data_IF_011206827573
#
_entry.id   IF_011206827573
#
_cell.length_a   1.000
_cell.length_b   1.000
_cell.length_c   1.000
_cell.angle_alpha   90.00
_cell.angle_beta   90.00
_cell.angle_gamma   90.00
#
_symmetry.space_group_name_H-M   'P 1'
#
loop_
_entity.id
_entity.type
_entity.pdbx_description
1 polymer ?
#
# COMPACT_ATOMS: atom_id res chain seq x y z
N UNK A 1 -19.37 -4.74 2.25
CA UNK A 1 -18.17 -4.27 2.65
C UNK A 1 -17.50 -6.14 2.30
N UNK A 2 -17.19 -6.98 1.83
CA UNK A 2 -16.65 -8.19 1.81
C UNK A 2 -15.30 -8.04 2.48
N UNK A 3 -14.32 -9.05 3.72
CA UNK A 3 -13.57 -8.70 4.49
C UNK A 3 -12.80 -9.81 3.49
N UNK A 4 -13.56 -10.54 2.62
CA UNK A 4 -12.74 -11.86 2.16
C UNK A 4 -12.06 -10.96 0.21
N UNK A 5 -12.30 -10.35 0.08
CA UNK A 5 -11.77 -9.13 -0.92
C UNK A 5 -10.73 -8.00 -0.37
N UNK A 6 -10.13 -8.27 0.36
CA UNK A 6 -8.58 -7.56 1.07
C UNK A 6 -7.83 -8.35 0.95
N UNK A 7 -7.03 -7.45 1.21
CA UNK A 7 -5.17 -8.52 0.75
C UNK A 7 -5.18 -8.69 2.34
N UNK A 8 -4.63 -9.83 2.67
CA UNK A 8 -3.82 -9.82 3.59
C UNK A 8 -3.49 -9.25 4.71
N UNK A 9 -2.28 -8.16 4.57
CA UNK A 9 -2.33 -6.91 4.41
C UNK A 9 -3.06 -6.41 5.32
N UNK A 10 -4.66 -5.71 4.59
CA UNK A 10 -5.45 -5.51 5.25
C UNK A 10 -5.81 -5.22 5.85
N UNK A 11 -6.41 -6.92 6.31
CA UNK A 11 -6.85 -7.66 6.83
C UNK A 11 -6.26 -7.80 8.18
N UNK A 12 -4.92 -8.09 8.23
CA UNK A 12 -3.74 -8.09 9.63
C UNK A 12 -4.02 -6.37 10.57
N UNK A 13 -4.27 -5.31 8.99
CA UNK A 13 -4.82 -3.73 9.94
C UNK A 13 -5.53 -3.58 10.30
N UNK A 14 -6.51 -3.92 9.87
CA UNK A 14 -7.93 -3.87 10.59
C UNK A 14 -8.24 -4.59 11.67
N UNK A 15 -7.37 -6.02 11.96
CA UNK A 15 -7.78 -6.44 13.40
C UNK A 15 -6.29 -6.01 14.42
N UNK A 16 -5.43 -5.26 14.17
CA UNK A 16 -4.67 -4.56 14.54
C UNK A 16 -5.60 -3.07 15.38
N UNK A 17 -6.24 -2.50 13.95
CA UNK A 17 -6.84 -1.01 14.03
C UNK A 17 -7.93 -1.09 15.49
N UNK A 18 -8.30 -2.45 15.38
CA UNK A 18 -9.42 -2.63 16.47
C UNK A 18 -8.65 -2.74 17.62
N UNK A 19 -7.99 -3.52 17.73
CA UNK A 19 -6.71 -3.89 19.22
C UNK A 19 -6.27 -2.32 19.55
N UNK A 20 -6.07 -1.65 19.01
CA UNK A 20 -6.09 -0.13 18.99
C UNK A 20 -7.11 0.38 19.68
N UNK A 21 -7.77 0.74 19.07
CA UNK A 21 -9.40 1.17 19.42
C UNK A 21 -9.89 0.77 20.90
N UNK A 22 -9.86 -0.78 20.86
CA UNK A 22 -9.98 -0.98 22.33
C UNK A 22 -8.80 -1.11 22.96
N UNK A 23 -7.53 -0.81 22.99
CA UNK A 23 -6.33 -0.74 24.36
C UNK A 23 -6.89 1.03 24.34
N UNK A 24 -7.64 1.36 23.56
CA UNK A 24 -7.68 3.25 23.92
C UNK A 24 -8.97 3.68 24.55
N UNK A 25 -10.17 2.64 24.86
CA UNK A 25 -11.15 2.96 24.79
C UNK A 25 -12.34 3.48 24.10
N UNK A 26 -12.04 3.45 22.69
CA UNK A 26 -12.72 4.22 21.75
C UNK A 26 -13.89 3.43 21.52
N UNK A 27 -15.08 3.72 21.74
CA UNK A 27 -15.85 3.17 21.28
C UNK A 27 -16.34 2.66 19.63
N UNK A 28 -15.62 3.36 18.47
CA UNK A 28 -15.60 3.47 16.77
C UNK A 28 -14.09 3.23 16.46
N UNK A 29 -13.85 2.09 15.30
CA UNK A 29 -12.41 2.08 14.47
C UNK A 29 -12.96 2.83 13.91
N UNK A 30 -11.99 4.01 13.74
CA UNK A 30 -11.92 5.90 13.40
C UNK A 30 -11.23 4.88 12.15
N UNK A 31 -11.09 5.73 10.58
CA UNK A 31 -10.14 5.86 9.56
C UNK A 31 -8.40 5.45 9.83
N UNK A 32 -8.45 6.57 11.39
CA UNK A 32 -6.78 7.18 11.68
C UNK A 32 -6.38 5.77 12.53
N UNK A 33 -7.32 5.28 12.94
CA UNK A 33 -7.10 3.91 13.43
C UNK A 33 -6.18 2.92 12.18
N UNK A 34 -6.46 2.63 11.44
CA UNK A 34 -6.13 1.83 10.37
C UNK A 34 -5.42 2.23 9.45
N UNK A 35 -5.44 3.48 9.27
CA UNK A 35 -3.90 4.50 8.65
C UNK A 35 -3.22 4.10 9.77
N UNK A 36 -2.80 4.43 11.20
CA UNK A 36 -1.91 4.29 12.18
C UNK A 36 -1.15 2.21 12.40
N UNK A 37 -2.52 1.95 12.19
CA UNK A 37 -1.75 0.22 11.83
C UNK A 37 -0.96 0.02 10.44
N UNK A 38 -1.62 0.56 9.33
CA UNK A 38 -0.96 0.38 8.45
C UNK A 38 0.60 0.49 7.90
N UNK A 39 0.41 2.26 8.86
CA UNK A 39 1.81 2.81 8.53
C UNK A 39 2.72 2.20 9.17
N UNK A 40 2.59 1.56 10.99
CA UNK A 40 3.11 0.69 11.59
C UNK A 40 3.71 -0.70 11.76
N UNK A 41 2.61 -1.28 10.59
CA UNK A 41 3.03 -2.55 9.75
C UNK A 41 4.12 -3.02 9.38
N UNK A 42 4.36 -4.02 9.99
CA UNK A 42 5.96 -4.69 9.65
C UNK A 42 5.78 -5.68 8.05
N UNK A 43 6.53 -5.13 7.26
CA UNK A 43 6.44 -5.06 5.62
C UNK A 43 5.48 -4.58 5.13
N UNK A 44 5.28 -3.94 6.21
CA UNK A 44 3.82 -2.79 5.03
C UNK A 44 4.46 -2.08 3.85
N UNK A 45 4.00 -1.63 2.65
CA UNK A 45 3.70 -0.84 1.56
C UNK A 45 3.89 0.58 2.02
N UNK A 46 3.03 0.79 3.37
CA UNK A 46 2.45 2.18 2.96
C UNK A 46 3.20 3.06 3.55
N UNK A 47 4.34 2.74 4.41
CA UNK A 47 5.46 3.72 5.31
C UNK A 47 6.36 4.21 3.77
N UNK A 48 6.70 2.89 3.25
CA UNK A 48 7.13 3.12 1.68
C UNK A 48 6.65 4.44 0.96
N UNK A 49 5.19 3.81 0.69
CA UNK A 49 4.16 4.63 -0.32
C UNK A 49 4.67 6.12 0.33
N UNK A 50 4.47 6.85 1.38
CA UNK A 50 4.83 8.19 1.78
C UNK A 50 5.62 8.75 1.52
N UNK A 51 6.82 7.44 1.67
CA UNK A 51 8.48 8.11 1.78
C UNK A 51 8.22 8.30 0.27
N UNK A 52 8.09 7.98 -0.49
CA UNK A 52 8.21 8.10 -2.12
C UNK A 52 7.53 9.74 -2.49
N UNK A 53 6.15 9.83 -1.60
CA UNK A 53 5.39 11.27 -2.10
C UNK A 53 6.50 12.16 -0.86
N UNK A 54 7.64 12.09 -1.05
CA UNK A 54 8.42 12.52 0.35
C UNK A 54 7.91 13.48 1.71
N UNK A 55 6.74 12.63 1.93
CA UNK A 55 5.98 12.78 3.58
C UNK A 55 6.57 12.75 4.21
N UNK A 56 7.25 13.10 5.56
CA UNK A 56 8.16 13.07 6.95
C UNK A 56 7.03 11.86 7.58
N UNK A 57 7.14 10.39 8.02
CA UNK A 57 6.62 9.67 8.09
C UNK A 57 6.75 9.70 9.39
N UNK A 58 7.45 9.63 10.44
CA UNK A 58 7.43 9.90 11.78
C UNK A 58 6.44 11.43 12.39
N UNK A 59 6.34 12.15 11.45
CA UNK A 59 5.71 13.32 11.87
C UNK A 59 3.95 13.14 11.55
N UNK A 60 3.99 12.26 10.54
CA UNK A 60 2.76 12.02 10.32
C UNK A 60 1.91 11.12 11.47
N UNK A 61 3.11 9.83 11.21
CA UNK A 61 2.45 8.82 12.37
C UNK A 61 2.22 9.94 13.86
N UNK A 62 2.92 11.00 14.44
CA UNK A 62 2.44 11.36 15.48
C UNK A 62 1.83 12.51 15.62
N UNK A 63 1.17 12.83 14.01
CA UNK A 63 0.12 14.01 13.97
C UNK A 63 -1.16 12.98 14.42
N UNK A 64 -0.72 11.61 13.68
CA UNK A 64 -2.26 10.72 13.65
C UNK A 64 -2.30 9.97 15.38
N UNK A 65 -1.35 10.25 15.91
CA UNK A 65 -1.31 9.84 17.76
C UNK A 65 -2.19 10.77 18.43
N UNK A 66 -2.15 12.21 17.87
CA UNK A 66 -2.92 13.39 18.88
C UNK A 66 -4.14 13.77 18.19
N UNK A 67 -4.61 12.62 16.69
CA UNK A 67 -6.14 12.65 16.41
C UNK A 67 -6.55 11.61 17.30
N UNK A 68 -6.13 10.42 17.75
CA UNK A 68 -6.57 9.00 18.29
C UNK A 68 -6.79 9.81 19.45
N UNK A 69 -5.63 10.47 20.29
CA UNK A 69 -5.52 10.89 21.62
C UNK A 69 -6.77 11.65 21.65
N UNK A 70 -7.54 12.33 20.97
CA UNK A 70 -8.77 13.05 21.08
C UNK A 70 -9.80 12.72 21.29
N UNK A 71 -9.60 11.19 20.44
CA UNK A 71 -10.92 10.98 20.06
C UNK A 71 -11.68 10.40 21.21
N UNK A 72 -13.40 10.62 21.47
CA UNK A 72 -13.77 9.97 22.60
C UNK A 72 -13.53 8.84 23.22
N UNK A 73 -13.46 8.65 24.43
CA UNK A 73 -13.31 7.58 25.46
C UNK A 73 -14.82 6.80 26.11
N UNK A 74 -14.92 5.74 25.87
CA UNK A 74 -16.13 5.44 26.55
C UNK A 74 -15.98 3.64 27.23
N UNK A 75 -15.70 3.59 28.69
CA UNK A 75 -15.03 2.84 29.06
C UNK A 75 -16.71 1.59 28.92
N UNK A 76 -16.31 -0.06 28.78
CA UNK A 76 -16.84 -0.91 28.82
C UNK A 76 -18.54 -1.43 28.02
N UNK A 77 -17.78 -0.78 26.79
CA UNK A 77 -18.65 -0.34 25.41
C UNK A 77 -17.76 -1.58 24.96
N UNK A 78 -18.52 -2.57 23.89
CA UNK A 78 -18.13 -2.74 22.56
C UNK A 78 -17.69 -1.91 21.27
N UNK A 79 -16.74 -2.17 21.06
CA UNK A 79 -15.83 -1.74 19.74
C UNK A 79 -16.66 -1.55 18.51
N UNK A 80 -17.17 -0.78 18.27
CA UNK A 80 -17.49 -1.07 16.22
C UNK A 80 -16.88 -0.08 15.64
N UNK A 81 -17.47 -0.74 14.24
CA UNK A 81 -16.40 -0.09 13.14
C UNK A 81 -17.43 1.24 12.81
N UNK A 82 -16.81 2.40 12.41
CA UNK A 82 -17.22 3.51 12.14
C UNK A 82 -17.80 3.85 10.89
N UNK A 83 -18.85 4.33 10.55
CA UNK A 83 -19.79 4.68 9.06
C UNK A 83 -18.81 5.11 8.26
N UNK A 84 -17.73 6.17 8.82
CA UNK A 84 -16.84 6.69 8.06
C UNK A 84 -15.97 5.37 7.41
N UNK A 85 -15.23 5.06 8.36
CA UNK A 85 -14.57 4.05 7.85
C UNK A 85 -15.07 2.66 6.92
N UNK A 86 -16.40 2.18 7.28
CA UNK A 86 -17.53 1.73 6.52
C UNK A 86 -17.42 2.67 4.71
N UNK A 87 -17.48 3.75 4.71
CA UNK A 87 -17.56 4.30 4.03
C UNK A 87 -16.34 4.63 2.82
N UNK A 88 -15.39 4.62 3.15
CA UNK A 88 -13.86 4.36 2.92
C UNK A 88 -13.58 3.21 2.24
N UNK A 89 -13.78 2.33 3.39
CA UNK A 89 -13.70 0.50 2.33
C UNK A 89 -14.71 0.31 1.27
N UNK A 90 -15.70 0.86 1.97
CA UNK A 90 -16.67 0.75 0.48
C UNK A 90 -15.91 1.48 -1.01
N UNK A 91 -15.28 2.73 -0.87
CA UNK A 91 -14.92 3.36 -1.99
C UNK A 91 -13.69 2.93 -2.46
N UNK A 92 -12.79 2.04 -1.06
CA UNK A 92 -11.52 1.54 -1.92
C UNK A 92 -12.09 0.45 -2.61
N UNK A 93 -13.18 -0.37 -2.44
CA UNK A 93 -13.57 -1.56 -3.63
C UNK A 93 -13.77 -0.72 -4.78
N UNK A 94 -14.27 -0.05 -4.89
CA UNK A 94 -14.88 1.08 -6.31
C UNK A 94 -13.40 1.36 -6.67
N UNK A 95 -12.60 1.76 -5.90
CA UNK A 95 -10.87 2.22 -6.80
C UNK A 95 -10.35 0.67 -7.23
N UNK A 96 -10.07 -0.29 -6.50
CA UNK A 96 -9.79 -1.51 -6.97
C UNK A 96 -10.47 -2.25 -8.25
N UNK A 97 -12.12 -2.11 -8.43
CA UNK A 97 -12.53 -2.26 -9.72
C UNK A 97 -12.11 -1.34 -10.75
N UNK A 98 -11.86 0.04 -10.51
CA UNK A 98 -11.44 1.06 -11.58
C UNK A 98 -10.01 0.20 -11.89
N UNK A 99 -9.03 0.13 -10.64
CA UNK A 99 -7.67 -0.23 -10.86
C UNK A 99 -7.66 -2.02 -11.35
N UNK A 100 -8.30 -2.37 -11.60
CA UNK A 100 -9.02 -3.73 -12.31
C UNK A 100 -8.15 -5.14 -11.31
N UNK A 101 -8.08 -4.76 -9.98
CA UNK A 101 -7.53 -5.45 -8.91
C UNK A 101 -8.94 -6.44 -8.51
N UNK A 102 -8.43 -7.13 -8.07
CA UNK A 102 -9.10 -8.70 -8.13
C UNK A 102 -9.62 -8.66 -6.34
N UNK A 103 -8.46 -7.83 -5.77
CA UNK A 103 -8.49 -7.44 -4.35
C UNK A 103 -7.84 -5.93 -3.53
N UNK A 104 -8.80 -5.48 -2.69
CA UNK A 104 -8.69 -4.30 -2.06
C UNK A 104 -7.19 -4.37 -1.61
N UNK A 105 -5.95 -3.61 -2.02
CA UNK A 105 -4.72 -3.43 -1.35
C UNK A 105 -5.28 -2.23 -0.34
N UNK A 106 -3.93 -2.11 0.64
CA UNK A 106 -3.46 -0.96 1.48
C UNK A 106 -3.36 0.26 0.79
N UNK A 107 -3.35 0.23 -0.32
CA UNK A 107 -2.78 1.49 -1.41
C UNK A 107 -3.76 2.29 -1.36
N UNK A 108 -5.34 1.74 -1.76
CA UNK A 108 -6.44 2.12 -2.63
C UNK A 108 -7.39 2.38 -1.30
N UNK A 109 -6.79 2.25 -0.16
CA UNK A 109 -7.28 2.45 1.07
C UNK A 109 -6.87 4.01 1.52
N UNK A 110 -5.61 4.22 1.37
CA UNK A 110 -5.20 5.25 1.10
C UNK A 110 -5.34 6.08 0.26
N UNK A 111 -5.60 5.81 -0.97
CA UNK A 111 -6.20 6.62 -2.24
C UNK A 111 -7.92 7.16 -1.77
N UNK A 112 -8.23 6.12 -1.16
CA UNK A 112 -10.16 6.36 -0.74
C UNK A 112 -10.42 7.18 0.61
N UNK A 113 -8.77 7.41 1.00
CA UNK A 113 -8.92 8.39 2.79
C UNK A 113 -8.45 9.72 2.08
N UNK A 114 -7.95 9.93 1.14
CA UNK A 114 -7.85 11.36 0.62
C UNK A 114 -8.99 12.35 0.49
N UNK A 115 -9.89 11.53 -0.38
CA UNK A 115 -11.62 11.84 -0.44
C UNK A 115 -12.14 12.04 0.78
N UNK A 116 -11.93 11.67 1.86
CA UNK A 116 -12.14 12.08 3.34
C UNK A 116 -12.77 13.32 4.06
N UNK A 117 -13.87 13.63 4.53
CA UNK A 117 -14.70 14.96 5.08
C UNK A 117 -13.89 14.94 6.24
N UNK A 118 -13.41 13.60 7.00
CA UNK A 118 -12.68 13.78 8.75
C UNK A 118 -11.66 14.19 8.71
N UNK A 119 -11.36 13.78 9.95
CA UNK A 119 -9.69 14.54 10.64
C UNK A 119 -8.29 14.13 9.61
N UNK A 120 -8.79 12.97 9.17
CA UNK A 120 -7.93 12.04 7.88
C UNK A 120 -7.59 12.63 7.22
N UNK A 121 -8.48 13.13 6.21
CA UNK A 121 -8.71 13.74 5.02
C UNK A 121 -8.20 15.15 5.37
N UNK A 122 -7.78 16.13 6.33
CA UNK A 122 -7.94 17.05 6.99
C UNK A 122 -6.32 17.07 7.20
N UNK A 123 -5.59 15.78 7.35
CA UNK A 123 -4.40 15.52 7.94
C UNK A 123 -3.84 15.81 6.43
N UNK A 124 -4.32 14.80 5.66
CA UNK A 124 -3.58 14.20 4.00
C UNK A 124 -3.50 15.61 3.79
N UNK A 125 -4.69 16.61 3.51
CA UNK A 125 -4.30 18.21 2.66
C UNK A 125 -3.07 18.90 3.94
N UNK A 126 -3.08 19.01 5.10
CA UNK A 126 -1.66 19.41 5.61
C UNK A 126 -0.21 19.00 5.36
N UNK A 127 -0.55 17.68 4.90
CA UNK A 127 0.99 17.02 4.33
C UNK A 127 1.35 17.43 2.69
N UNK A 128 0.05 18.03 2.08
CA UNK A 128 0.26 18.57 0.82
C UNK A 128 0.10 17.76 -0.19
N UNK A 129 -0.71 16.27 0.26
CA UNK A 129 -1.08 15.20 -0.97
C UNK A 129 -2.12 15.48 -1.91
N UNK A 130 -2.22 14.90 -3.13
CA UNK A 130 -3.36 15.29 -3.84
C UNK A 130 -3.67 13.83 -4.29
N UNK A 131 -4.38 13.87 -5.26
CA UNK A 131 -4.90 12.34 -5.94
C UNK A 131 -3.67 12.08 -6.77
N UNK A 132 -3.48 12.50 -7.76
CA UNK A 132 -2.84 12.83 -9.09
C UNK A 132 -1.21 12.12 -8.35
N UNK A 133 -0.70 12.69 -7.42
CA UNK A 133 0.61 12.51 -7.42
C UNK A 133 0.96 10.66 -6.28
N UNK A 134 -0.83 10.61 -5.69
CA UNK A 134 -0.76 9.46 -4.92
C UNK A 134 -0.82 8.14 -5.71
N UNK A 135 -1.83 8.61 -6.89
CA UNK A 135 -2.09 7.56 -7.76
C UNK A 135 -0.52 7.52 -8.92
N UNK A 136 -0.06 8.10 -8.64
CA UNK A 136 1.10 8.14 -9.87
C UNK A 136 1.88 7.27 -8.56
N UNK A 137 2.26 7.39 -7.22
CA UNK A 137 3.40 6.67 -6.29
C UNK A 137 2.80 5.28 -5.91
N UNK A 138 1.38 5.04 -6.13
CA UNK A 138 1.18 3.63 -6.29
C UNK A 138 1.66 3.04 -7.59
N UNK A 139 1.29 3.66 -8.41
CA UNK A 139 1.54 3.04 -10.11
C UNK A 139 3.26 3.19 -9.93
N UNK A 140 3.88 3.61 -9.62
CA UNK A 140 5.39 3.13 -9.10
C UNK A 140 5.92 2.05 -8.12
N UNK A 141 4.95 1.47 -7.33
CA UNK A 141 4.92 1.01 -6.29
C UNK A 141 4.99 -0.38 -6.79
N UNK A 142 3.92 -0.19 -8.08
CA UNK A 142 2.84 -1.48 -7.99
C UNK A 142 4.09 -1.78 -9.34
N UNK A 143 4.54 -0.96 -10.18
CA UNK A 143 5.43 -1.32 -11.63
C UNK A 143 4.46 -1.74 -12.44
N UNK A 144 3.07 -1.34 -12.34
CA UNK A 144 2.10 -1.78 -13.78
C UNK A 144 1.77 -3.10 -13.39
N UNK A 145 1.76 -4.11 -11.68
CA UNK A 145 1.31 -4.71 -11.58
C UNK A 145 -0.58 -4.41 -11.06
N UNK A 146 -1.19 -5.76 -11.34
CA UNK A 146 -2.48 -5.73 -10.27
C UNK A 146 -2.82 -6.93 -9.19
N UNK A 147 -3.43 -6.37 -8.41
CA UNK A 147 -3.48 -7.20 -7.21
C UNK A 147 -4.56 -8.09 -7.53
N UNK A 148 -4.47 -9.32 -7.74
CA UNK A 148 -4.89 -10.31 -8.14
C UNK A 148 -5.10 -11.50 -7.22
N UNK A 149 -3.52 -11.25 -5.98
CA UNK A 149 -3.93 -12.24 -5.31
C UNK A 149 -3.94 -12.02 -3.66
N UNK A 150 -4.62 -12.06 -2.88
CA UNK A 150 -4.61 -11.45 -1.65
C UNK A 150 -3.04 -11.27 -0.95
N UNK A 151 -2.25 -12.39 -1.12
CA UNK A 151 -0.77 -12.10 -0.45
C UNK A 151 0.31 -11.11 -1.63
N UNK A 152 -0.62 -10.71 -2.46
CA UNK A 152 0.24 -9.51 -3.70
C UNK A 152 1.06 -8.51 -2.81
N UNK A 153 0.36 -8.30 -1.71
CA UNK A 153 1.56 -6.95 -1.34
C UNK A 153 2.76 -7.15 -0.22
N UNK A 154 2.36 -8.93 0.30
CA UNK A 154 3.99 -9.48 0.86
C UNK A 154 4.85 -9.86 -0.50
N UNK A 155 4.24 -10.52 -1.63
CA UNK A 155 5.02 -10.84 -2.49
C UNK A 155 6.07 -9.79 -3.16
N UNK A 156 5.71 -8.60 -3.12
CA UNK A 156 6.12 -7.81 -3.64
C UNK A 156 7.23 -7.02 -2.55
N UNK A 157 6.84 -7.29 -1.44
CA UNK A 157 7.65 -6.60 -0.56
C UNK A 157 8.89 -7.64 0.11
N UNK A 158 8.71 -8.97 -0.22
CA UNK A 158 9.97 -10.12 0.01
C UNK A 158 10.80 -9.58 -1.55
N UNK A 159 10.15 -9.60 -2.43
CA UNK A 159 11.10 -9.32 -3.79
C UNK A 159 11.84 -7.93 -3.58
N UNK A 160 11.35 -6.81 -2.87
CA UNK A 160 12.33 -5.62 -2.69
C UNK A 160 13.20 -5.74 -1.97
N UNK A 161 13.30 -6.90 -0.85
CA UNK A 161 14.00 -6.83 0.71
C UNK A 161 15.37 -7.71 0.37
N UNK A 162 14.89 -8.37 -0.17
CA UNK A 162 15.73 -9.79 -0.71
C UNK A 162 16.26 -10.25 -2.15
N UNK A 163 15.65 -9.85 -3.04
CA UNK A 163 16.45 -9.75 -4.92
C UNK A 163 16.74 -8.56 -4.94
N UNK A 164 17.40 -8.93 -6.04
CA UNK A 164 18.15 -7.62 -6.62
C UNK A 164 17.33 -7.29 -8.19
N UNK A 165 16.66 -6.21 -8.82
CA UNK A 165 15.86 -6.49 -9.99
C UNK A 165 17.14 -6.19 -11.07
N UNK A 166 17.72 -7.24 -11.43
CA UNK A 166 18.71 -7.46 -12.75
C UNK A 166 17.89 -6.60 -13.94
N UNK A 167 16.53 -6.29 -14.40
CA UNK A 167 16.07 -5.54 -15.52
C UNK A 167 16.06 -4.11 -15.45
N UNK A 168 15.82 -3.72 -14.13
CA UNK A 168 15.44 -2.34 -14.06
C UNK A 168 17.18 -2.20 -14.00
N UNK A 169 18.23 -2.47 -13.24
CA UNK A 169 19.42 -2.25 -13.10
C UNK A 169 19.84 -2.35 -14.99
N UNK A 170 19.49 -3.57 -15.89
CA UNK A 170 19.97 -3.25 -17.43
C UNK A 170 19.71 -1.91 -17.81
N UNK A 171 18.08 -1.62 -18.00
CA UNK A 171 17.55 0.00 -17.84
C UNK A 171 18.27 1.00 -17.94
N UNK A 172 18.74 1.00 -16.29
CA UNK A 172 19.64 1.64 -15.62
C UNK A 172 20.97 2.34 -16.57
N UNK A 173 21.65 0.87 -17.30
CA UNK A 173 22.97 0.98 -17.61
C UNK A 173 23.87 0.77 -16.80
N UNK A 174 23.03 0.40 -15.47
CA UNK A 174 24.13 -0.19 -14.32
C UNK A 174 24.71 -1.71 -14.24
N UNK A 175 24.47 -2.49 -15.66
CA UNK A 175 24.54 -3.59 -15.98
C UNK A 175 25.70 -3.69 -17.07
N UNK A 176 26.72 -4.38 -16.72
CA UNK A 176 27.61 -4.71 -17.48
C UNK A 176 27.53 -5.57 -18.90
N UNK A 177 28.35 -5.26 -19.86
CA UNK A 177 27.36 -6.17 -21.27
C UNK A 177 28.11 -7.32 -21.12
N UNK A 178 27.64 -8.69 -20.87
CA UNK A 178 28.18 -9.71 -21.03
C UNK A 178 28.58 -10.44 -22.52
N UNK A 179 29.65 -10.20 -22.74
CA UNK A 179 30.19 -10.79 -23.78
C UNK A 179 30.55 -12.11 -24.25
N UNK A 180 30.30 -12.57 -25.29
CA UNK A 180 30.40 -14.09 -25.84
C UNK A 180 29.30 -15.08 -25.43
N UNK A 181 28.21 -14.80 -24.16
CA UNK A 181 27.18 -15.91 -24.30
C UNK A 181 25.81 -15.84 -24.95
N UNK A 182 25.69 -15.50 -26.67
CA UNK A 182 24.38 -14.70 -27.16
C UNK A 182 23.70 -16.09 -27.00
N UNK A 183 25.13 -17.11 -27.85
CA UNK A 183 24.49 -18.24 -28.42
C UNK A 183 23.65 -18.92 -26.57
N UNK A 184 24.06 -19.11 -25.54
CA UNK A 184 23.62 -19.47 -24.66
C UNK A 184 22.95 -19.41 -24.31
N UNK A 185 22.25 -17.49 -24.28
CA UNK A 185 21.14 -16.74 -23.67
C UNK A 185 20.18 -17.26 -24.93
N UNK A 186 20.46 -17.24 -25.82
CA UNK A 186 19.48 -17.62 -27.45
C UNK A 186 18.41 -18.80 -26.81
N UNK A 187 19.48 -20.01 -26.51
CA UNK A 187 19.06 -21.09 -26.57
C UNK A 187 17.86 -20.87 -25.16
N UNK A 188 18.30 -20.15 -24.14
CA UNK A 188 17.53 -19.83 -22.52
C UNK A 188 16.77 -19.48 -23.09
N UNK A 189 16.31 -18.33 -23.81
CA UNK A 189 15.38 -16.99 -23.97
C UNK A 189 14.04 -18.21 -24.74
N UNK A 190 14.34 -19.22 -25.58
CA UNK A 190 13.76 -19.93 -26.56
C UNK A 190 13.43 -21.26 -25.43
N UNK A 191 13.78 -21.35 -24.37
CA UNK A 191 12.59 -22.30 -23.68
C UNK A 191 12.30 -21.71 -22.58
N UNK A 192 12.13 -20.55 -22.20
CA UNK A 192 11.26 -19.85 -21.40
C UNK A 192 10.16 -18.79 -22.87
N UNK A 193 9.97 -19.09 -24.17
CA UNK A 193 9.01 -18.60 -24.67
C UNK A 193 9.12 -16.80 -24.96
N UNK A 194 10.25 -16.61 -24.34
CA UNK A 194 11.22 -15.32 -24.42
C UNK A 194 11.29 -14.77 -26.13
N UNK A 195 11.23 -13.64 -26.49
CA UNK A 195 12.05 -13.09 -28.01
C UNK A 195 12.87 -12.45 -27.20
N UNK A 196 14.33 -12.75 -27.59
CA UNK A 196 15.69 -11.92 -27.30
C UNK A 196 15.57 -10.62 -28.37
N UNK A 197 15.66 -9.94 -27.19
CA UNK A 197 15.51 -8.50 -27.99
C UNK A 197 16.72 -7.90 -28.43
N UNK A 198 17.60 -8.52 -29.40
CA UNK A 198 19.14 -8.67 -29.90
C UNK A 198 19.35 -6.61 -29.81
N UNK A 199 19.45 -5.47 -28.83
CA UNK A 199 19.76 -4.45 -29.30
C UNK A 199 19.98 -3.90 -27.54
N UNK A 200 20.92 -3.97 -27.30
CA UNK A 200 22.13 -2.93 -26.71
C UNK A 200 23.35 -3.32 -27.14
N UNK A 201 24.06 -2.11 -27.91
CA UNK A 201 25.46 -1.75 -28.06
C UNK A 201 25.39 -0.54 -27.40
#
# INVERSE_FOLDING_TARGET
MNFEKMTTKLQEALAESQSLAVGKDNPYIEPAHLLYALLKQEGGSIASLFTTLNVDVPTLIRELQQILDRLPKVQGGNTQVSQQLVRLLNQSDKLAQQFGDSFISSELFVLAALDDNGDLGKLFKQFGLNKEKLTQAISQIRGGDTVNNQNAEDTRQALKKYTIDLTERAKAGKLDPVIGVMKKFAVRCKSYNAVPKTTLC
#
